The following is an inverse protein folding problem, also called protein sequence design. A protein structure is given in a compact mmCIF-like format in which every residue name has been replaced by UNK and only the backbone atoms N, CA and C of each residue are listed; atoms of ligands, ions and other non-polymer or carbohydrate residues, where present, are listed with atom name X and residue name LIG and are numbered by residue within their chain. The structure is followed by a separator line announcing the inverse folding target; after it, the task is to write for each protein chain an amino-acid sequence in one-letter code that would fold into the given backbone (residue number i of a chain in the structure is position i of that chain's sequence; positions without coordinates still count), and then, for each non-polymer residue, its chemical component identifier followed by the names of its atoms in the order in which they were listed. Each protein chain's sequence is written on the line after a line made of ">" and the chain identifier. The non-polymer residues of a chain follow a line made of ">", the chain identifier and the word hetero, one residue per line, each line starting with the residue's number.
data_IF_850814652620
#
_entry.id   IF_850814652620
#
_cell.length_a   1.000
_cell.length_b   1.000
_cell.length_c   1.000
_cell.angle_alpha   90.00
_cell.angle_beta   90.00
_cell.angle_gamma   90.00
#
_symmetry.space_group_name_H-M   'P 1'
#
loop_
_entity.id
_entity.type
_entity.pdbx_description
1 polymer ?
#
# COMPACT_ATOMS: atom_id res chain seq x y z
N UNK A 1 -26.53 21.87 -20.15
CA UNK A 1 -25.10 21.38 -20.59
C UNK A 1 -24.40 21.74 -19.35
N UNK A 2 -23.33 21.18 -19.61
CA UNK A 2 -22.27 22.04 -19.14
C UNK A 2 -21.78 22.92 -20.34
N UNK A 3 -21.48 23.86 -19.66
CA UNK A 3 -20.18 25.32 -20.36
C UNK A 3 -19.14 24.70 -19.61
N UNK A 4 -18.51 24.47 -18.28
CA UNK A 4 -17.52 24.05 -17.49
C UNK A 4 -17.46 23.25 -16.59
N UNK A 5 -16.55 22.23 -16.63
CA UNK A 5 -16.48 21.11 -15.04
C UNK A 5 -14.85 20.96 -14.80
N UNK A 6 -14.25 21.14 -13.80
CA UNK A 6 -13.30 21.29 -13.61
C UNK A 6 -12.90 21.56 -12.06
N UNK A 7 -11.65 21.60 -11.81
CA UNK A 7 -10.94 21.59 -9.98
C UNK A 7 -10.02 22.17 -9.95
N UNK A 8 -10.19 22.96 -9.17
CA UNK A 8 -9.11 24.28 -8.08
C UNK A 8 -7.51 24.11 -8.58
N UNK A 9 -7.44 22.39 -8.35
CA UNK A 9 -5.90 21.87 -8.62
C UNK A 9 -5.91 20.70 -9.08
N UNK A 10 -5.01 20.32 -10.24
CA UNK A 10 -4.93 19.63 -11.30
C UNK A 10 -4.38 17.84 -10.68
N UNK A 11 -3.81 18.14 -9.13
CA UNK A 11 -3.30 16.95 -8.15
C UNK A 11 -3.64 17.28 -7.14
N UNK A 12 -3.61 16.08 -6.60
CA UNK A 12 -4.23 16.16 -4.73
C UNK A 12 -3.32 15.03 -3.92
N UNK A 13 -2.72 15.63 -2.99
CA UNK A 13 -2.16 14.48 -1.91
C UNK A 13 -2.79 14.63 -0.74
N UNK A 14 -2.25 13.76 0.29
CA UNK A 14 -2.84 13.49 1.51
C UNK A 14 -3.04 14.80 2.66
N UNK A 15 -3.62 14.95 3.12
CA UNK A 15 -4.47 16.20 3.88
C UNK A 15 -4.91 17.21 3.64
N UNK A 16 -4.72 17.14 1.64
CA UNK A 16 -5.52 18.18 0.90
C UNK A 16 -6.62 18.06 0.94
N UNK A 17 -7.46 19.03 -0.01
CA UNK A 17 -8.56 19.21 -0.59
C UNK A 17 -8.45 19.59 -1.69
N UNK A 18 -9.48 19.21 -2.30
CA UNK A 18 -10.01 19.35 -3.85
C UNK A 18 -11.23 20.03 -4.15
N UNK A 19 -11.61 21.18 -4.86
CA UNK A 19 -12.60 21.16 -5.15
C UNK A 19 -13.28 21.85 -6.84
N UNK A 20 -14.43 20.63 -7.35
CA UNK A 20 -15.07 20.77 -8.01
C UNK A 20 -15.84 21.48 -8.23
N UNK A 21 -15.57 22.33 -9.58
CA UNK A 21 -16.44 23.38 -10.01
C UNK A 21 -17.55 22.81 -11.55
N UNK A 22 -18.44 23.41 -11.33
CA UNK A 22 -19.27 23.12 -12.30
C UNK A 22 -19.89 23.99 -13.09
N UNK A 23 -20.00 24.62 -14.35
CA UNK A 23 -20.91 25.84 -14.40
C UNK A 23 -21.46 25.85 -15.74
N UNK A 24 -23.11 25.36 -15.63
CA UNK A 24 -24.17 24.89 -16.44
C UNK A 24 -24.78 26.25 -17.25
N UNK A 25 -25.52 25.61 -17.98
CA UNK A 25 -26.70 26.77 -18.86
C UNK A 25 -27.57 25.49 -18.84
N UNK A 26 -29.20 26.01 -19.48
CA UNK A 26 -30.10 25.16 -19.22
C UNK A 26 -31.09 26.68 -20.56
N UNK A 27 -31.44 25.81 -21.69
CA UNK A 27 -32.53 27.01 -22.21
C UNK A 27 -33.37 26.99 -22.06
N UNK A 28 -34.51 26.55 -21.25
CA UNK A 28 -35.47 26.99 -20.12
C UNK A 28 -34.89 27.61 -19.06
N UNK A 29 -33.50 27.95 -18.63
CA UNK A 29 -33.23 28.49 -17.51
C UNK A 29 -32.35 27.84 -16.82
N UNK A 30 -31.17 28.49 -15.91
CA UNK A 30 -30.11 28.34 -14.93
C UNK A 30 -31.19 27.28 -13.57
N UNK A 31 -32.34 28.60 -13.38
CA UNK A 31 -33.18 28.11 -12.23
C UNK A 31 -34.09 26.50 -12.13
N UNK A 32 -34.13 26.09 -13.28
CA UNK A 32 -34.15 24.51 -13.37
C UNK A 32 -33.80 23.77 -13.19
N UNK A 33 -31.98 23.93 -13.14
CA UNK A 33 -31.45 22.93 -13.05
C UNK A 33 -31.89 22.52 -11.19
N UNK A 34 -31.97 21.22 -10.71
CA UNK A 34 -32.30 20.88 -9.49
C UNK A 34 -31.38 20.60 -8.78
N UNK A 35 -30.25 20.13 -9.32
CA UNK A 35 -28.93 19.99 -8.83
C UNK A 35 -28.36 19.11 -9.61
N UNK A 36 -27.00 18.38 -9.02
CA UNK A 36 -26.04 17.30 -9.35
C UNK A 36 -25.22 16.64 -8.39
N UNK A 37 -24.98 15.63 -8.71
CA UNK A 37 -23.77 14.43 -7.62
C UNK A 37 -22.79 14.04 -8.73
N UNK A 38 -21.50 14.02 -7.78
CA UNK A 38 -19.95 13.38 -8.10
C UNK A 38 -20.02 11.98 -8.12
N UNK A 39 -19.86 10.99 -9.35
CA UNK A 39 -20.01 9.85 -9.13
C UNK A 39 -18.57 9.61 -9.42
N UNK A 40 -17.87 8.37 -9.43
CA UNK A 40 -17.20 7.32 -9.86
C UNK A 40 -17.23 7.03 -11.48
N UNK A 41 -16.47 7.59 -12.70
CA UNK A 41 -16.17 7.05 -13.38
C UNK A 41 -17.45 6.39 -14.31
N UNK A 42 -17.08 5.01 -13.45
CA UNK A 42 -18.28 3.99 -13.86
C UNK A 42 -19.26 4.06 -12.78
N UNK A 43 -19.85 5.20 -12.54
CA UNK A 43 -21.23 5.90 -11.50
C UNK A 43 -21.52 5.09 -10.37
N UNK A 44 -20.84 3.63 -10.36
CA UNK A 44 -20.89 2.91 -9.31
C UNK A 44 -20.40 3.52 -7.62
N UNK A 45 -20.18 4.72 -7.59
CA UNK A 45 -19.81 5.07 -6.40
C UNK A 45 -20.37 7.01 -6.31
N UNK A 46 -20.98 7.35 -5.20
CA UNK A 46 -21.56 8.44 -5.05
C UNK A 46 -20.72 9.18 -4.37
N UNK A 47 -19.63 10.66 -4.15
CA UNK A 47 -18.92 11.32 -3.61
C UNK A 47 -19.33 12.23 -3.14
N UNK A 48 -20.42 13.02 -3.11
CA UNK A 48 -21.32 13.68 -2.50
C UNK A 48 -22.23 14.55 -3.56
N UNK A 49 -23.04 15.27 -3.34
CA UNK A 49 -23.76 16.78 -3.83
C UNK A 49 -23.41 17.94 -4.17
N UNK A 50 -23.29 18.07 -5.07
CA UNK A 50 -23.06 19.73 -5.86
C UNK A 50 -24.02 20.51 -5.02
N UNK A 51 -23.27 21.62 -4.67
CA UNK A 51 -24.03 22.77 -4.11
C UNK A 51 -24.11 23.89 -5.03
N UNK A 52 -24.86 25.22 -4.79
CA UNK A 52 -24.88 26.36 -5.41
C UNK A 52 -23.52 27.67 -4.59
N UNK A 53 -22.71 27.74 -5.90
CA UNK A 53 -21.25 28.42 -5.59
C UNK A 53 -21.51 29.85 -5.99
N UNK A 54 -22.92 30.45 -5.46
CA UNK A 54 -23.16 32.14 -5.18
C UNK A 54 -23.50 32.68 -7.22
N UNK A 55 -23.62 32.15 -7.72
CA UNK A 55 -24.08 32.43 -8.82
C UNK A 55 -25.29 31.50 -9.78
N UNK A 56 -26.38 31.93 -10.39
CA UNK A 56 -26.90 30.90 -10.97
C UNK A 56 -26.71 30.33 -11.91
N UNK A 57 -26.33 29.17 -12.02
CA UNK A 57 -25.86 27.77 -12.95
C UNK A 57 -24.59 27.53 -12.23
N UNK A 58 -24.06 28.13 -11.25
CA UNK A 58 -22.80 27.62 -10.98
C UNK A 58 -22.93 26.87 -9.77
N UNK A 59 -21.68 25.64 -9.65
CA UNK A 59 -22.06 24.74 -8.67
C UNK A 59 -20.67 24.32 -7.85
N UNK A 60 -20.55 24.01 -6.69
CA UNK A 60 -18.76 22.98 -6.01
C UNK A 60 -19.38 22.36 -5.04
N UNK A 61 -18.46 21.31 -5.33
CA UNK A 61 -18.57 20.49 -4.05
C UNK A 61 -16.65 19.78 -3.70
N UNK A 62 -16.29 20.68 -2.41
CA UNK A 62 -15.29 20.07 -1.99
C UNK A 62 -15.16 18.77 -1.63
N UNK A 63 -13.73 18.24 -1.62
CA UNK A 63 -13.89 16.83 -1.01
C UNK A 63 -12.24 16.72 -0.63
N UNK A 64 -12.00 16.51 0.65
CA UNK A 64 -10.37 15.97 1.47
C UNK A 64 -10.26 14.70 0.50
N UNK A 65 -8.86 14.45 0.81
CA UNK A 65 -8.38 12.85 0.33
C UNK A 65 -8.91 11.94 1.14
N UNK A 66 -9.12 12.26 2.41
CA UNK A 66 -9.69 11.15 3.25
C UNK A 66 -11.06 10.92 2.71
N UNK A 67 -11.70 11.71 2.67
CA UNK A 67 -13.45 12.01 2.14
C UNK A 67 -13.35 10.72 1.14
N UNK A 68 -12.48 11.22 -0.30
CA UNK A 68 -12.31 10.34 -1.46
C UNK A 68 -11.64 9.07 -1.08
N UNK A 69 -11.40 8.75 -0.19
CA UNK A 69 -10.53 7.35 0.11
C UNK A 69 -12.00 6.51 0.95
N UNK A 70 -12.54 7.20 1.98
CA UNK A 70 -13.90 6.35 2.64
C UNK A 70 -14.79 6.12 1.71
N UNK A 71 -14.99 6.93 0.11
CA UNK A 71 -15.64 6.14 -0.89
C UNK A 71 -15.15 5.44 -1.51
N UNK A 72 -13.89 5.92 -1.89
CA UNK A 72 -13.59 4.76 -2.59
C UNK A 72 -11.95 4.77 -2.69
N UNK A 73 -11.37 3.50 -1.63
CA UNK A 73 -10.30 3.74 -1.43
C UNK A 73 -9.15 3.69 -2.31
N UNK A 74 -8.18 4.30 -1.45
CA UNK A 74 -6.84 5.14 -2.94
C UNK A 74 -5.99 4.23 -2.25
N UNK A 75 -5.37 3.46 -3.12
CA UNK A 75 -4.14 2.50 -2.78
C UNK A 75 -3.08 2.14 -4.27
N UNK A 76 -2.16 3.14 -3.91
CA UNK A 76 -1.62 2.54 -5.27
C UNK A 76 0.25 2.61 -4.42
N UNK A 77 0.75 1.37 -5.49
CA UNK A 77 2.52 1.56 -5.92
C UNK A 77 3.66 2.68 -6.16
N UNK A 78 2.76 3.31 -6.44
CA UNK A 78 3.85 4.10 -7.84
C UNK A 78 3.51 5.81 -7.37
N UNK A 79 4.59 7.04 -7.72
CA UNK A 79 4.07 7.88 -7.08
C UNK A 79 2.94 9.09 -7.34
N UNK A 80 2.33 8.26 -8.66
CA UNK A 80 0.61 8.96 -9.04
C UNK A 80 0.12 7.98 -9.48
N UNK A 81 -1.29 7.87 -9.54
CA UNK A 81 -2.68 7.49 -9.96
C UNK A 81 -3.77 8.21 -9.99
N UNK A 82 -3.78 8.41 -11.64
CA UNK A 82 -5.29 9.19 -12.41
C UNK A 82 -6.56 8.39 -12.06
N UNK A 83 -7.55 9.33 -11.50
CA UNK A 83 -9.16 8.93 -10.61
C UNK A 83 -9.85 9.64 -11.44
N UNK A 84 -10.71 9.17 -12.31
CA UNK A 84 -11.90 9.41 -12.89
C UNK A 84 -13.06 9.61 -12.00
N UNK A 85 -13.93 11.04 -12.79
CA UNK A 85 -15.05 11.34 -12.11
C UNK A 85 -15.99 11.85 -12.86
N UNK A 86 -17.23 11.50 -12.57
CA UNK A 86 -18.48 11.87 -13.37
C UNK A 86 -19.18 12.69 -12.47
N UNK A 87 -19.69 14.23 -13.10
CA UNK A 87 -20.48 14.89 -13.03
C UNK A 87 -21.94 14.76 -13.71
N UNK A 88 -22.98 14.10 -12.82
CA UNK A 88 -24.29 14.30 -13.08
C UNK A 88 -25.04 15.00 -12.57
N UNK A 89 -25.74 15.77 -13.58
CA UNK A 89 -26.84 16.95 -13.41
C UNK A 89 -28.11 16.77 -13.95
N UNK A 90 -29.60 17.32 -13.19
CA UNK A 90 -30.62 16.86 -13.50
C UNK A 90 -31.57 18.42 -13.39
N UNK A 91 -32.42 18.72 -14.40
CA UNK A 91 -33.20 19.41 -14.39
C UNK A 91 -34.54 18.86 -14.02
N UNK A 92 -35.96 20.19 -13.78
CA UNK A 92 -37.13 19.64 -13.55
C UNK A 92 -37.65 18.85 -14.05
N UNK A 93 -37.29 18.65 -15.74
CA UNK A 93 -37.85 18.05 -16.66
C UNK A 93 -37.21 16.34 -16.59
N UNK A 94 -36.50 16.00 -15.81
CA UNK A 94 -36.03 14.74 -15.53
C UNK A 94 -34.19 14.48 -17.22
N UNK A 95 -34.50 15.55 -17.49
CA UNK A 95 -33.35 15.27 -18.38
C UNK A 95 -31.79 15.34 -17.83
N UNK A 96 -30.70 15.10 -18.07
CA UNK A 96 -29.78 14.72 -17.31
C UNK A 96 -28.48 15.71 -18.71
N UNK A 97 -27.76 16.05 -17.95
CA UNK A 97 -26.05 16.55 -18.46
C UNK A 97 -25.04 16.00 -17.59
N UNK A 98 -23.81 15.15 -18.48
CA UNK A 98 -22.66 14.93 -18.02
C UNK A 98 -21.82 15.54 -18.65
N UNK A 99 -20.58 15.10 -17.63
CA UNK A 99 -19.26 15.50 -18.19
C UNK A 99 -18.08 14.45 -16.82
N UNK A 100 -17.01 14.18 -17.58
CA UNK A 100 -16.18 13.89 -16.95
C UNK A 100 -14.47 14.16 -16.81
N UNK A 101 -13.98 14.27 -15.99
CA UNK A 101 -12.64 14.86 -15.50
C UNK A 101 -11.60 13.17 -14.75
N UNK A 102 -10.26 14.26 -15.15
CA UNK A 102 -9.43 13.10 -14.24
C UNK A 102 -8.81 13.83 -13.04
N UNK A 103 -8.41 13.53 -12.05
CA UNK A 103 -7.86 14.01 -11.38
C UNK A 103 -6.80 13.27 -10.94
N UNK A 104 -5.18 13.73 -10.35
CA UNK A 104 -4.12 12.81 -10.87
C UNK A 104 -3.78 13.19 -9.08
N UNK A 105 -3.85 11.02 -8.35
CA UNK A 105 -3.50 11.47 -6.88
C UNK A 105 -2.36 11.21 -6.63
N UNK A 106 -1.18 11.89 -5.89
CA UNK A 106 -0.04 11.77 -5.76
C UNK A 106 0.45 11.20 -4.02
N UNK A 107 1.74 10.52 -4.45
CA UNK A 107 2.19 10.95 -2.90
C UNK A 107 3.62 10.39 -3.10
N UNK A 108 4.64 11.76 -2.69
CA UNK A 108 5.94 11.72 -3.28
C UNK A 108 7.13 10.95 -2.61
N UNK A 109 6.43 10.08 -1.47
CA UNK A 109 7.21 8.80 -0.95
C UNK A 109 7.08 7.99 -1.81
N UNK A 110 6.01 7.51 -3.07
CA UNK A 110 5.96 7.36 -4.21
C UNK A 110 4.65 5.77 -3.78
N UNK A 111 4.14 5.88 -2.83
CA UNK A 111 3.19 5.20 -3.17
C UNK A 111 1.58 5.86 -2.00
N UNK A 112 0.53 5.54 -2.33
CA UNK A 112 -0.54 5.41 -0.86
C UNK A 112 -0.91 3.84 -0.58
N UNK A 113 -0.76 3.80 0.71
CA UNK A 113 -1.10 2.49 2.07
C UNK A 113 -2.04 2.61 2.56
N UNK A 114 -3.08 2.33 2.10
CA UNK A 114 -4.62 2.68 2.60
C UNK A 114 -5.19 3.75 2.78
N UNK A 115 -4.38 5.00 1.62
CA UNK A 115 -4.71 6.33 2.08
C UNK A 115 -3.80 6.88 2.71
N UNK A 116 -2.79 6.41 3.12
CA UNK A 116 -1.61 7.05 3.78
C UNK A 116 -0.27 7.48 2.75
N UNK A 117 0.24 8.04 2.38
CA UNK A 117 1.08 8.15 1.68
C UNK A 117 2.80 7.48 2.52
N UNK A 118 3.24 6.20 1.83
CA UNK A 118 4.04 5.90 2.34
C UNK A 118 5.07 6.09 1.53
N UNK A 119 6.67 6.18 2.24
CA UNK A 119 8.24 5.44 1.56
C UNK A 119 8.52 3.95 1.45
N UNK A 120 7.70 3.52 0.21
CA UNK A 120 7.76 2.16 0.14
C UNK A 120 9.82 1.59 0.15
N UNK A 121 10.48 2.93 0.47
CA UNK A 121 11.70 2.11 -0.04
C UNK A 121 12.25 2.17 1.78
N UNK A 122 11.60 2.48 2.68
CA UNK A 122 12.18 2.43 4.13
C UNK A 122 11.37 2.12 4.83
N UNK A 123 9.86 1.94 4.42
CA UNK A 123 8.44 1.20 5.41
C UNK A 123 8.64 -0.11 5.52
N UNK A 124 9.26 -0.95 6.62
CA UNK A 124 9.47 -2.20 6.40
C UNK A 124 8.06 -2.93 6.86
N UNK A 125 6.62 -2.04 7.10
CA UNK A 125 5.20 -2.49 7.03
C UNK A 125 4.85 -2.58 5.15
N UNK A 126 5.35 -1.97 4.85
CA UNK A 126 4.91 -1.40 3.22
C UNK A 126 6.31 -1.75 2.37
N UNK A 127 7.40 -2.79 2.45
CA UNK A 127 8.75 -2.61 1.96
C UNK A 127 8.21 -2.75 0.04
N UNK A 128 8.70 -2.20 -0.74
CA UNK A 128 8.81 -2.08 -2.17
C UNK A 128 7.13 -2.39 -2.71
N UNK A 129 5.96 -3.00 -2.00
CA UNK A 129 5.00 -2.21 -1.94
C UNK A 129 3.65 -1.86 -1.15
N UNK A 130 2.49 -1.70 -1.48
CA UNK A 130 1.70 -1.90 0.46
C UNK A 130 1.10 -3.11 0.66
N UNK A 131 1.37 -3.28 2.07
CA UNK A 131 1.23 -4.66 3.11
C UNK A 131 2.57 -5.30 3.29
N UNK A 132 3.41 -4.74 2.34
CA UNK A 132 4.76 -5.97 2.50
C UNK A 132 5.13 -5.51 3.91
N UNK A 133 5.38 -6.51 4.36
CA UNK A 133 5.97 -6.54 6.07
C UNK A 133 7.38 -7.22 6.26
N UNK A 134 8.26 -6.50 6.15
CA UNK A 134 9.81 -7.33 6.53
C UNK A 134 9.73 -8.41 7.73
N UNK A 135 10.57 -9.67 7.57
CA UNK A 135 10.30 -10.74 8.96
C UNK A 135 11.27 -9.80 10.02
N UNK A 136 12.48 -9.20 9.31
CA UNK A 136 12.95 -8.48 10.14
C UNK A 136 13.06 -7.15 11.13
N UNK A 137 11.35 -6.68 10.72
CA UNK A 137 11.02 -5.50 11.13
C UNK A 137 11.41 -3.92 10.54
N UNK A 138 10.64 -2.99 10.82
CA UNK A 138 10.63 -2.13 10.15
C UNK A 138 11.88 -1.31 9.45
N UNK A 139 13.09 -1.52 10.50
CA UNK A 139 14.42 -1.09 10.12
C UNK A 139 14.98 -2.11 9.16
N UNK A 140 14.43 -3.50 8.28
CA UNK A 140 14.85 -3.80 7.88
C UNK A 140 14.64 -3.66 6.01
N UNK A 141 13.67 -2.40 5.62
CA UNK A 141 13.55 -2.46 4.62
C UNK A 141 14.49 -1.32 3.99
N UNK A 142 14.94 -1.31 2.72
CA UNK A 142 16.32 -0.70 2.40
C UNK A 142 16.06 -1.04 1.00
N UNK A 143 15.92 0.41 -0.04
CA UNK A 143 15.73 0.36 -1.24
C UNK A 143 14.43 -0.25 -1.84
N UNK A 144 13.46 -0.54 -1.25
CA UNK A 144 12.22 -1.08 -1.44
C UNK A 144 12.46 -2.91 -0.94
N UNK A 145 13.41 -3.21 -0.81
CA UNK A 145 14.14 -4.86 -0.44
C UNK A 145 14.10 -5.22 1.28
N UNK A 146 13.13 -6.15 1.28
CA UNK A 146 13.64 -6.25 2.91
C UNK A 146 14.90 -7.39 2.46
N UNK A 147 15.59 -6.62 4.33
CA UNK A 147 16.77 -7.50 4.23
C UNK A 147 16.58 -8.95 4.62
N UNK A 148 17.91 -10.00 4.54
CA UNK A 148 17.30 -11.14 5.21
C UNK A 148 17.16 -11.30 6.67
N UNK A 149 16.38 -12.30 6.66
CA UNK A 149 16.08 -12.72 8.20
C UNK A 149 16.03 -13.94 8.53
N UNK A 150 16.64 -14.28 9.92
CA UNK A 150 16.10 -15.54 10.81
C UNK A 150 15.10 -16.02 10.33
N UNK A 151 15.28 -17.60 10.10
CA UNK A 151 13.56 -17.75 9.03
C UNK A 151 12.90 -18.69 10.73
N UNK A 152 11.69 -18.51 10.74
CA UNK A 152 10.94 -19.89 11.37
C UNK A 152 12.06 -20.90 11.82
N UNK A 153 12.22 -21.56 12.98
CA UNK A 153 12.53 -22.59 13.91
C UNK A 153 12.38 -23.72 12.91
N UNK A 154 13.46 -24.25 12.94
CA UNK A 154 13.77 -26.01 11.77
C UNK A 154 14.21 -26.88 12.88
N UNK A 155 13.73 -27.53 13.09
CA UNK A 155 13.64 -28.90 14.24
C UNK A 155 14.77 -29.93 12.80
N UNK A 156 14.99 -30.62 13.94
CA UNK A 156 16.38 -31.28 13.70
C UNK A 156 15.49 -32.60 13.03
N UNK A 157 14.01 -32.84 13.35
CA UNK A 157 13.36 -34.14 12.77
C UNK A 157 13.01 -33.75 11.39
N UNK A 158 13.35 -32.52 10.73
CA UNK A 158 13.00 -31.81 9.34
C UNK A 158 13.54 -32.45 8.47
N UNK A 159 15.00 -32.86 8.65
CA UNK A 159 15.90 -33.32 7.72
C UNK A 159 16.46 -32.58 7.14
N UNK A 160 16.45 -30.92 7.13
CA UNK A 160 16.94 -29.81 6.84
C UNK A 160 18.37 -29.45 6.97
N UNK A 161 19.16 -30.39 6.63
CA UNK A 161 21.01 -30.44 6.90
C UNK A 161 21.89 -29.15 6.76
N UNK A 162 21.65 -28.10 6.20
CA UNK A 162 21.84 -27.29 5.65
C UNK A 162 21.41 -25.58 5.70
N UNK A 163 21.63 -24.78 5.50
CA UNK A 163 20.76 -23.66 5.67
C UNK A 163 19.83 -23.36 3.98
N UNK A 164 20.95 -23.45 3.30
CA UNK A 164 20.75 -23.73 2.12
C UNK A 164 19.45 -24.47 1.50
N UNK A 165 19.33 -25.70 2.01
CA UNK A 165 18.13 -26.39 1.86
C UNK A 165 16.91 -25.98 2.77
N UNK A 166 17.42 -25.99 3.99
CA UNK A 166 16.36 -24.80 4.95
C UNK A 166 15.04 -23.84 3.83
N UNK A 167 16.39 -22.69 3.63
CA UNK A 167 15.35 -21.53 2.90
C UNK A 167 14.80 -22.21 1.78
N UNK A 168 15.86 -22.63 1.13
CA UNK A 168 14.80 -23.58 -0.54
C UNK A 168 13.60 -24.20 0.18
N UNK A 169 13.39 -25.11 1.18
CA UNK A 169 12.08 -25.46 1.48
C UNK A 169 10.79 -24.50 1.59
N UNK A 170 11.30 -23.63 1.95
CA UNK A 170 10.30 -22.21 1.84
C UNK A 170 10.58 -20.99 1.00
N UNK A 171 11.20 -21.42 0.06
CA UNK A 171 11.24 -20.71 -1.40
C UNK A 171 12.18 -19.27 -1.47
N UNK A 172 13.00 -19.61 0.33
CA UNK A 172 13.73 -18.53 -0.11
C UNK A 172 15.37 -18.89 -0.34
N UNK A 173 16.26 -18.06 -0.56
CA UNK A 173 17.55 -18.68 -0.62
C UNK A 173 18.28 -17.66 0.92
N UNK A 174 19.56 -19.01 1.05
CA UNK A 174 20.46 -18.83 2.07
C UNK A 174 20.76 -17.67 2.62
N UNK A 175 21.23 -16.79 3.11
CA UNK A 175 22.31 -15.32 3.12
C UNK A 175 22.88 -15.61 3.72
N UNK A 176 24.42 -15.67 3.55
CA UNK A 176 25.64 -16.11 4.29
C UNK A 176 26.09 -15.18 5.30
N UNK A 177 25.94 -14.98 6.20
CA UNK A 177 26.49 -14.04 7.40
C UNK A 177 25.70 -12.77 6.90
N UNK A 178 24.50 -12.61 6.50
CA UNK A 178 23.83 -11.63 5.89
C UNK A 178 23.13 -10.87 7.02
N UNK A 179 22.57 -12.04 8.28
CA UNK A 179 21.40 -11.47 8.91
C UNK A 179 22.31 -10.81 10.33
N UNK A 180 22.16 -9.56 10.92
CA UNK A 180 22.78 -8.74 11.87
C UNK A 180 24.31 -8.99 12.48
N UNK A 181 24.46 -9.69 13.46
CA UNK A 181 26.06 -9.76 13.83
C UNK A 181 26.73 -10.68 12.67
N UNK A 182 26.61 -11.06 11.29
CA UNK A 182 27.26 -11.96 10.33
C UNK A 182 26.59 -13.30 10.82
N UNK A 183 25.62 -13.25 11.16
CA UNK A 183 24.40 -15.05 11.42
C UNK A 183 24.55 -15.54 10.35
N UNK A 184 24.81 -16.83 10.07
CA UNK A 184 24.04 -17.65 8.65
C UNK A 184 22.83 -18.18 9.41
N UNK A 185 23.30 -19.07 11.02
CA UNK A 185 22.51 -20.03 11.04
C UNK A 185 22.84 -19.37 12.84
N UNK A 186 21.66 -19.69 13.77
CA UNK A 186 21.53 -19.64 14.96
C UNK A 186 21.12 -21.03 15.60
N UNK A 187 21.45 -21.27 16.79
CA UNK A 187 21.23 -22.71 16.68
C UNK A 187 20.74 -22.89 18.43
N UNK A 188 19.78 -23.47 18.46
CA UNK A 188 19.24 -23.81 19.80
C UNK A 188 19.20 -25.27 20.70
N UNK A 189 19.14 -25.57 22.10
CA UNK A 189 19.20 -27.40 22.43
C UNK A 189 17.60 -27.74 22.23
N UNK A 190 16.70 -26.69 22.49
CA UNK A 190 15.19 -27.15 21.77
C UNK A 190 14.53 -26.45 20.83
N UNK A 191 13.37 -27.04 20.71
CA UNK A 191 12.22 -26.32 20.12
C UNK A 191 11.78 -25.01 20.66
N UNK A 192 11.25 -25.13 21.57
CA UNK A 192 10.62 -24.57 22.67
C UNK A 192 11.66 -23.12 22.88
N UNK A 193 13.38 -22.98 23.13
CA UNK A 193 14.09 -22.31 22.75
C UNK A 193 14.23 -21.87 21.44
N UNK A 194 13.91 -22.01 20.61
CA UNK A 194 14.18 -21.52 19.35
C UNK A 194 13.31 -20.61 19.22
N UNK A 195 11.83 -20.83 19.21
CA UNK A 195 10.59 -20.08 18.97
C UNK A 195 10.51 -19.09 20.24
N UNK A 196 10.91 -19.28 21.22
CA UNK A 196 11.03 -17.87 22.35
C UNK A 196 12.19 -17.07 21.77
N UNK A 197 12.70 -17.64 20.80
CA UNK A 197 14.63 -16.79 20.71
C UNK A 197 15.49 -16.85 22.10
N UNK A 198 14.87 -17.81 22.83
CA UNK A 198 16.21 -17.70 24.10
C UNK A 198 17.24 -18.64 24.11
N UNK A 199 18.41 -18.18 24.54
CA UNK A 199 19.60 -18.58 24.32
C UNK A 199 19.89 -19.35 23.49
N UNK A 200 19.92 -18.67 22.17
CA UNK A 200 20.40 -19.40 20.81
C UNK A 200 21.92 -18.94 20.57
N UNK A 201 22.38 -19.88 20.26
CA UNK A 201 23.93 -19.56 20.02
C UNK A 201 24.29 -19.27 18.43
N UNK A 202 24.59 -17.90 18.05
CA UNK A 202 25.38 -17.23 16.95
C UNK A 202 26.35 -18.22 15.90
N UNK A 203 26.24 -18.50 14.89
CA UNK A 203 27.09 -19.56 14.16
C UNK A 203 27.14 -18.51 13.23
N UNK A 204 28.79 -17.95 12.60
CA UNK A 204 29.30 -17.58 11.50
C UNK A 204 30.11 -18.69 10.48
N UNK A 205 28.68 -18.91 9.12
CA UNK A 205 29.61 -20.21 8.71
C UNK A 205 28.68 -20.53 7.49
N UNK A 206 28.70 -21.51 6.83
CA UNK A 206 29.09 -21.46 5.07
C UNK A 206 27.35 -21.87 5.13
N UNK A 207 26.89 -21.55 3.71
CA UNK A 207 25.10 -21.69 4.06
C UNK A 207 25.05 -23.17 3.64
N UNK A 208 26.02 -24.18 3.24
CA UNK A 208 25.97 -24.89 2.86
C UNK A 208 26.71 -26.28 3.92
N UNK A 209 27.04 -25.80 4.61
CA UNK A 209 27.79 -26.28 5.66
C UNK A 209 26.86 -26.66 6.65
N UNK A 210 27.56 -28.58 6.69
CA UNK A 210 26.14 -29.08 7.74
C UNK A 210 26.04 -28.69 9.27
N UNK A 211 24.46 -28.82 9.54
CA UNK A 211 24.19 -28.30 10.88
C UNK A 211 24.57 -29.35 11.77
N UNK A 212 25.33 -28.73 13.41
CA UNK A 212 25.95 -29.59 14.35
C UNK A 212 25.01 -30.26 15.08
N UNK A 213 24.10 -30.70 14.58
CA UNK A 213 22.80 -31.65 15.20
C UNK A 213 23.10 -32.64 16.55
N UNK A 214 24.57 -32.92 15.86
CA UNK A 214 25.16 -33.75 17.45
C UNK A 214 25.98 -33.16 18.63
N UNK A 215 25.63 -31.80 18.82
CA UNK A 215 26.54 -31.17 19.69
C UNK A 215 25.08 -30.30 20.40
N UNK A 216 24.36 -31.34 20.53
CA UNK A 216 22.89 -30.85 21.32
C UNK A 216 22.23 -29.99 20.78
N UNK A 217 22.05 -29.14 19.99
CA UNK A 217 21.35 -28.44 19.28
C UNK A 217 20.54 -29.41 18.69
N UNK A 218 19.09 -29.41 18.81
CA UNK A 218 17.64 -29.38 18.73
C UNK A 218 16.82 -28.82 17.16
N UNK A 219 16.79 -27.17 17.80
CA UNK A 219 16.39 -26.64 16.68
C UNK A 219 17.05 -25.64 16.17
N UNK A 220 16.96 -25.24 14.89
CA UNK A 220 17.89 -24.03 13.99
C UNK A 220 16.50 -22.61 13.56
N UNK A 221 17.39 -21.70 13.38
CA UNK A 221 16.79 -20.37 12.51
C UNK A 221 18.18 -20.46 11.32
N UNK A 222 18.05 -20.11 10.19
CA UNK A 222 18.45 -19.92 8.83
C UNK A 222 18.56 -18.60 8.68
N UNK A 223 19.97 -17.54 8.33
CA UNK A 223 19.38 -16.46 7.64
C UNK A 223 19.26 -16.76 6.40
N UNK A 224 17.96 -16.29 6.12
CA UNK A 224 17.59 -16.27 4.50
C UNK A 224 17.46 -15.13 4.03
N UNK A 225 17.17 -14.83 2.22
CA UNK A 225 16.21 -13.79 2.38
C UNK A 225 15.02 -13.34 2.50
N UNK A 226 14.20 -12.18 2.34
CA UNK A 226 12.99 -11.94 2.78
C UNK A 226 12.53 -11.41 1.27
N UNK A 227 12.20 -12.16 0.71
CA UNK A 227 11.73 -11.84 -0.64
C UNK A 227 10.33 -11.91 -1.46
N UNK A 228 9.51 -12.77 -0.51
CA UNK A 228 8.41 -12.78 -0.42
C UNK A 228 7.28 -12.20 0.46
#
# INVERSE_FOLDING_TARGET
>A
MFLSFGTNVATLTQDESVTFNAILTDPDGVADIVGGTLRSADESLEFGVFVAAGQPGAYSLSLSWAQLHQTQPIEFDGGESPRGFRAVFFDQGGLTATDDLTLELVCAGGAACAGTCTDLALDGLNCGFCGRTCDSGQDACEAGGCGPALSRCINFDEGLDTCTAACQSFGETCAENACGAGITTRTFNNLMWCEDDLNGVNKIMACDEPQMWNVGARAIKCCCTDTK
#
